data_IF_626768238067
#
_entry.id   IF_626768238067
#
_cell.length_a   1.000
_cell.length_b   1.000
_cell.length_c   1.000
_cell.angle_alpha   90.00
_cell.angle_beta   90.00
_cell.angle_gamma   90.00
#
_symmetry.space_group_name_H-M   'P 1'
#
loop_
_entity.id
_entity.type
_entity.pdbx_description
1 polymer ?
#
# COMPACT_ATOMS: atom_id res chain seq x y z
N UNK A 1 -6.89 2.71 17.25
CA UNK A 1 -5.88 3.14 17.66
C UNK A 1 -4.56 2.61 16.15
N UNK A 2 -5.07 3.27 14.86
CA UNK A 2 -3.86 2.53 13.77
C UNK A 2 -2.35 3.47 13.88
N UNK A 3 -1.74 2.66 12.97
CA UNK A 3 -0.29 3.67 12.88
C UNK A 3 -0.16 4.96 12.64
N UNK A 4 0.30 5.76 13.43
CA UNK A 4 0.14 6.99 14.11
C UNK A 4 1.26 7.27 12.90
N UNK A 5 2.09 6.83 12.00
CA UNK A 5 3.09 7.26 11.10
C UNK A 5 3.10 6.78 9.21
N UNK A 6 2.22 6.23 9.50
CA UNK A 6 2.14 5.85 7.71
C UNK A 6 1.81 6.97 6.55
N UNK A 7 2.43 7.37 5.71
CA UNK A 7 2.35 8.57 4.61
C UNK A 7 1.19 8.95 4.11
N UNK A 8 0.11 9.26 5.05
CA UNK A 8 -0.92 10.06 4.27
C UNK A 8 -1.25 11.19 4.18
N UNK A 9 -1.32 11.36 2.99
CA UNK A 9 -1.83 13.06 2.86
C UNK A 9 -3.06 13.01 2.34
N UNK A 10 -3.59 13.51 3.13
CA UNK A 10 -5.73 13.72 3.17
C UNK A 10 -6.21 14.50 2.61
N UNK A 11 -7.31 13.80 1.87
CA UNK A 11 -8.61 14.80 1.01
C UNK A 11 -9.27 15.20 2.07
N UNK A 12 -9.70 17.04 2.01
CA UNK A 12 -11.01 17.60 3.34
C UNK A 12 -12.26 17.04 2.82
N UNK A 13 -12.52 16.48 1.88
CA UNK A 13 -13.99 15.83 1.01
C UNK A 13 -14.27 14.26 1.46
N UNK A 14 -13.21 13.82 1.90
CA UNK A 14 -13.66 12.25 2.06
C UNK A 14 -12.45 11.40 2.80
N UNK A 15 -12.43 11.47 4.52
CA UNK A 15 -11.51 11.36 5.49
C UNK A 15 -11.69 9.67 5.75
N UNK A 16 -11.96 9.03 4.46
CA UNK A 16 -11.76 7.22 5.09
C UNK A 16 -11.17 6.77 4.05
N UNK A 17 -10.40 6.90 3.36
CA UNK A 17 -9.62 6.39 2.85
C UNK A 17 -7.84 6.96 2.10
N UNK A 18 -6.81 6.15 1.69
CA UNK A 18 -5.72 6.59 1.72
C UNK A 18 -5.33 5.88 0.48
N UNK A 19 -4.80 6.33 -0.45
CA UNK A 19 -3.90 5.91 -1.39
C UNK A 19 -2.48 6.31 -1.61
N UNK A 20 -1.85 5.79 -1.84
CA UNK A 20 -0.52 6.40 -2.23
C UNK A 20 -0.10 6.40 -3.56
N UNK A 21 -0.23 6.88 -4.82
CA UNK A 21 0.62 7.52 -6.19
C UNK A 21 0.35 8.76 -6.61
N UNK A 22 0.81 10.32 -6.51
CA UNK A 22 0.80 11.05 -7.19
C UNK A 22 -0.97 12.04 -7.68
N UNK A 23 -0.72 13.21 -7.47
CA UNK A 23 -1.32 14.26 -8.22
C UNK A 23 -2.05 15.56 -7.77
N UNK A 24 -2.18 16.26 -6.96
CA UNK A 24 -2.05 17.45 -7.49
C UNK A 24 -1.51 18.95 -6.82
N UNK A 25 -0.70 19.53 -7.53
CA UNK A 25 -0.18 21.17 -7.14
C UNK A 25 -0.64 21.97 -7.97
N UNK A 26 -1.67 23.08 -6.83
CA UNK A 26 -2.10 24.01 -7.31
C UNK A 26 -1.40 24.93 -6.81
N UNK A 27 -0.31 26.00 -7.08
CA UNK A 27 0.06 27.17 -6.50
C UNK A 27 -0.76 28.18 -6.02
N UNK A 28 -0.33 29.27 -4.71
CA UNK A 28 -0.52 30.06 -4.26
C UNK A 28 -1.94 29.37 -3.24
N UNK A 29 -1.48 29.66 -1.96
CA UNK A 29 -2.11 30.26 -0.85
C UNK A 29 -1.52 30.49 0.35
N UNK A 30 -1.51 31.44 1.20
CA UNK A 30 -0.68 32.17 1.40
C UNK A 30 -0.65 31.71 3.35
N UNK A 31 -0.18 32.16 4.32
CA UNK A 31 0.24 30.87 5.49
C UNK A 31 -0.92 30.61 6.56
N UNK A 32 -2.06 30.10 6.44
CA UNK A 32 -2.81 30.16 7.68
C UNK A 32 -2.09 28.92 8.53
N UNK A 33 -1.72 29.32 9.75
CA UNK A 33 -1.27 28.35 10.86
C UNK A 33 -2.34 27.33 10.99
N UNK A 34 -2.20 26.22 10.19
CA UNK A 34 -2.80 24.76 10.28
C UNK A 34 -2.69 24.26 11.69
N UNK A 35 -3.27 24.16 12.89
CA UNK A 35 -3.13 23.11 13.61
C UNK A 35 -3.28 21.64 13.30
N UNK A 36 -1.98 21.00 13.96
CA UNK A 36 -1.46 20.12 13.53
C UNK A 36 -2.24 18.73 14.17
N UNK A 37 -3.58 18.49 13.23
CA UNK A 37 -3.86 17.17 13.40
C UNK A 37 -3.12 15.72 13.12
N UNK A 38 -2.31 16.02 14.39
CA UNK A 38 -1.23 14.85 14.21
C UNK A 38 -2.06 13.56 14.59
N UNK A 39 -2.91 13.22 14.75
CA UNK A 39 -3.42 12.32 16.55
C UNK A 39 -4.79 11.90 15.85
N UNK A 40 -5.21 11.49 14.84
CA UNK A 40 -6.55 10.59 15.01
C UNK A 40 -6.97 9.29 14.61
N UNK A 41 -5.99 8.61 15.42
CA UNK A 41 -5.91 7.23 14.83
C UNK A 41 -6.83 5.89 14.88
N UNK A 42 -8.07 6.53 15.38
CA UNK A 42 -9.93 5.88 14.97
C UNK A 42 -10.35 6.34 13.72
N UNK A 43 -10.05 7.25 13.44
CA UNK A 43 -10.30 7.57 12.15
C UNK A 43 -10.26 6.66 10.67
N UNK A 44 -9.10 5.61 11.14
CA UNK A 44 -8.72 4.88 9.81
C UNK A 44 -9.03 3.61 9.97
N UNK A 45 -10.51 2.93 9.47
CA UNK A 45 -11.08 2.09 9.99
C UNK A 45 -10.23 1.08 8.44
N UNK A 46 -9.82 1.02 7.49
CA UNK A 46 -8.87 0.01 7.06
C UNK A 46 -7.75 1.03 6.02
N UNK A 47 -6.65 -0.22 5.30
CA UNK A 47 -5.72 0.95 4.17
C UNK A 47 -5.62 -0.32 3.75
N UNK A 48 -5.12 0.75 2.23
CA UNK A 48 -4.80 -0.35 1.13
C UNK A 48 -4.29 0.19 0.13
N UNK A 49 -2.32 -0.16 0.33
CA UNK A 49 -1.47 0.13 -0.33
C UNK A 49 -1.37 -0.31 -1.75
N UNK A 50 -0.78 0.62 -2.79
CA UNK A 50 -0.33 -0.31 -3.72
C UNK A 50 0.81 0.23 -4.01
N UNK A 51 1.96 -0.95 -4.29
CA UNK A 51 3.03 -0.90 -4.66
C UNK A 51 3.91 -0.02 -3.33
N UNK A 52 3.56 -0.22 -2.12
CA UNK A 52 4.13 0.08 -1.23
C UNK A 52 4.57 -0.71 0.12
N UNK A 53 5.49 -0.81 0.94
CA UNK A 53 5.90 -1.38 1.92
C UNK A 53 6.41 -0.66 3.34
N UNK A 54 5.79 -1.45 4.07
CA UNK A 54 6.20 -0.50 5.53
C UNK A 54 7.81 -0.57 5.94
N UNK A 55 8.23 0.79 6.14
CA UNK A 55 9.74 1.24 6.13
C UNK A 55 10.03 0.27 7.57
N UNK A 56 11.12 -0.19 7.84
CA UNK A 56 11.58 -0.71 8.71
C UNK A 56 11.46 -0.08 10.38
N UNK A 57 12.11 0.84 10.16
CA UNK A 57 11.78 1.81 11.63
C UNK A 57 10.10 1.89 11.97
N UNK A 58 8.80 1.54 11.08
CA UNK A 58 7.76 2.21 11.64
C UNK A 58 7.52 0.65 12.47
N UNK A 59 7.99 -0.36 12.45
CA UNK A 59 7.65 -1.66 13.01
C UNK A 59 7.88 -1.40 14.30
N UNK A 60 9.01 -0.96 15.17
CA UNK A 60 9.19 -0.61 16.41
C UNK A 60 8.46 0.58 17.28
N UNK A 61 7.67 1.54 16.40
CA UNK A 61 7.44 2.69 16.86
C UNK A 61 5.58 2.61 16.21
N UNK A 62 5.08 1.83 15.56
CA UNK A 62 3.91 1.58 15.74
C UNK A 62 3.35 0.97 16.57
N UNK A 63 2.36 1.84 17.25
CA UNK A 63 1.58 1.49 18.65
C UNK A 63 -0.34 1.66 18.01
N UNK A 64 -0.99 0.85 19.05
CA UNK A 64 -2.06 0.89 18.95
C UNK A 64 -3.03 -0.07 17.88
N UNK A 65 -4.14 0.08 18.39
CA UNK A 65 -5.19 -1.46 17.48
C UNK A 65 -4.72 -1.32 16.24
N UNK A 66 -4.85 -3.01 15.35
CA UNK A 66 -4.62 -2.99 14.38
C UNK A 66 -6.15 -2.75 13.05
N UNK A 67 -6.25 -2.58 12.18
CA UNK A 67 -7.17 -2.25 11.25
C UNK A 67 -6.80 -3.48 10.00
N UNK A 68 -7.77 -3.84 9.71
CA UNK A 68 -8.32 -3.93 8.01
C UNK A 68 -7.16 -3.83 6.95
N UNK A 69 -6.18 -4.50 5.93
CA UNK A 69 -5.36 -4.14 5.41
C UNK A 69 -5.30 -5.08 3.78
N UNK A 70 -5.41 -3.99 2.80
CA UNK A 70 -5.37 -4.81 1.63
C UNK A 70 -3.86 -4.48 0.58
N UNK A 71 -3.16 -5.45 0.30
CA UNK A 71 -2.22 -4.65 -0.59
C UNK A 71 -2.10 -5.41 -2.01
N UNK A 72 -1.24 -4.87 -2.70
CA UNK A 72 -1.04 -4.84 -4.09
C UNK A 72 0.94 -4.82 -4.36
N UNK A 73 1.01 -5.78 -4.55
CA UNK A 73 2.65 -5.43 -4.66
C UNK A 73 3.16 -6.14 -6.21
N UNK A 74 3.84 -5.97 -6.87
CA UNK A 74 4.47 -6.20 -8.35
C UNK A 74 5.67 -7.08 -7.72
N UNK A 75 5.95 -7.80 -8.09
CA UNK A 75 7.52 -9.08 -7.73
C UNK A 75 8.59 -8.22 -8.73
N UNK A 76 8.26 -7.72 -9.58
CA UNK A 76 9.39 -6.88 -10.50
C UNK A 76 9.16 -5.49 -10.27
N UNK A 77 8.80 -5.16 -9.38
CA UNK A 77 8.86 -3.64 -8.94
C UNK A 77 10.30 -2.70 -9.24
N UNK A 78 10.82 -1.92 -9.68
CA UNK A 78 11.81 -1.40 -10.15
C UNK A 78 11.98 -0.49 -9.05
N UNK A 79 11.03 -0.31 -8.19
CA UNK A 79 11.02 1.50 -7.45
C UNK A 79 11.14 1.11 -6.34
N UNK A 80 10.15 -0.43 -5.94
CA UNK A 80 9.45 -0.80 -4.22
C UNK A 80 9.91 -2.00 -4.27
N UNK A 81 10.83 -2.61 -4.02
CA UNK A 81 11.26 -4.31 -4.31
C UNK A 81 10.70 -5.23 -3.17
N UNK A 82 9.88 -5.97 -3.97
CA UNK A 82 8.75 -6.60 -3.24
C UNK A 82 9.33 -8.04 -2.55
N UNK A 83 11.13 -8.25 -2.11
CA UNK A 83 11.40 -8.87 -1.34
C UNK A 83 12.35 -7.48 0.09
N UNK A 84 11.44 -6.12 -0.44
CA UNK A 84 12.31 -5.42 0.63
C UNK A 84 13.95 -4.55 0.32
N UNK A 85 14.08 -4.06 1.34
CA UNK A 85 15.55 -3.50 1.06
C UNK A 85 15.31 -1.54 0.46
N UNK A 86 15.95 -1.22 -0.40
CA UNK A 86 16.21 0.18 -0.70
C UNK A 86 15.31 0.06 -1.61
N UNK A 87 14.16 1.19 -1.47
CA UNK A 87 13.74 1.97 -2.61
C UNK A 87 14.37 2.22 -3.98
N UNK A 88 14.00 2.19 -5.01
CA UNK A 88 15.29 2.23 -5.89
C UNK A 88 14.75 4.26 -6.61
N UNK A 89 13.60 3.82 -6.12
CA UNK A 89 12.67 5.52 -6.06
C UNK A 89 14.00 6.58 -5.42
N UNK A 90 13.94 6.16 -4.19
CA UNK A 90 15.34 7.39 -3.50
C UNK A 90 16.76 7.78 -4.75
N UNK A 91 16.88 6.74 -5.07
CA UNK A 91 18.28 6.67 -5.81
C UNK A 91 17.58 7.58 -7.12
N UNK A 92 17.12 7.27 -7.53
CA UNK A 92 16.49 8.62 -8.61
C UNK A 92 16.03 10.16 -8.12
N UNK A 93 15.16 10.19 -6.87
CA UNK A 93 14.94 11.48 -6.42
C UNK A 93 15.91 11.86 -5.10
N UNK A 94 16.56 11.19 -4.96
CA UNK A 94 18.35 11.79 -4.03
C UNK A 94 18.74 12.89 -4.46
N UNK A 95 18.59 13.41 -5.61
CA UNK A 95 18.96 14.84 -6.62
C UNK A 95 17.76 15.91 -5.72
N UNK A 96 16.53 15.38 -5.49
CA UNK A 96 16.15 16.82 -5.29
C UNK A 96 15.06 17.48 -3.84
N UNK A 97 15.47 16.03 -2.93
CA UNK A 97 14.63 15.56 -1.70
C UNK A 97 15.59 14.97 -0.28
N UNK A 98 16.55 15.10 -0.64
CA UNK A 98 17.13 14.34 0.40
C UNK A 98 17.16 12.74 0.34
N UNK A 99 18.14 11.97 1.06
CA UNK A 99 18.38 11.08 1.35
C UNK A 99 17.32 10.02 1.99
N UNK A 100 15.92 9.47 1.85
CA UNK A 100 15.37 8.27 2.90
C UNK A 100 16.63 7.24 2.73
N UNK A 101 17.50 6.95 3.54
CA UNK A 101 18.35 5.65 3.20
C UNK A 101 17.44 4.71 4.47
N UNK A 102 15.94 4.85 4.26
CA UNK A 102 14.90 3.88 4.75
C UNK A 102 14.89 2.74 4.54
N UNK A 103 15.75 1.47 4.95
CA UNK A 103 15.03 -0.27 4.55
C UNK A 103 13.44 -0.03 4.61
N UNK A 104 13.29 -1.05 3.81
CA UNK A 104 11.43 -1.61 3.45
C UNK A 104 11.92 -2.73 3.81
N UNK A 105 10.46 -3.26 4.54
CA UNK A 105 10.36 -4.77 4.62
C UNK A 105 9.86 -5.23 3.58
N UNK A 106 9.89 -6.53 3.43
CA UNK A 106 9.05 -7.12 2.27
C UNK A 106 7.68 -6.83 2.02
N UNK A 107 7.12 -7.31 1.00
CA UNK A 107 6.06 -7.02 0.77
C UNK A 107 5.40 -8.23 1.70
N UNK A 108 5.63 -9.44 1.93
CA UNK A 108 4.79 -10.73 2.77
C UNK A 108 5.30 -10.28 4.14
N UNK A 109 5.93 -10.00 4.39
CA UNK A 109 6.73 -9.60 5.96
C UNK A 109 5.62 -8.32 6.31
N UNK A 110 5.94 -7.64 5.24
CA UNK A 110 4.78 -5.97 6.16
C UNK A 110 3.21 -6.88 5.75
N UNK A 111 2.83 -7.76 4.89
CA UNK A 111 1.67 -8.29 5.20
C UNK A 111 1.60 -9.06 6.53
N UNK A 112 1.98 -9.90 6.74
CA UNK A 112 2.65 -10.68 8.19
C UNK A 112 2.51 -9.48 9.44
N UNK A 113 3.51 -8.52 9.21
CA UNK A 113 3.32 -7.89 10.16
C UNK A 113 2.00 -7.08 10.80
N UNK A 114 0.67 -6.84 9.65
CA UNK A 114 -0.08 -6.65 9.76
C UNK A 114 -0.98 -7.45 10.54
N UNK A 115 -1.22 -8.78 9.87
CA UNK A 115 -1.40 -10.27 10.30
C UNK A 115 -1.21 -10.72 11.76
N UNK A 116 0.02 -10.40 12.15
CA UNK A 116 0.20 -10.92 14.02
C UNK A 116 -0.49 -9.60 14.36
N UNK A 117 -0.49 -8.38 13.81
CA UNK A 117 -1.10 -7.34 14.93
C UNK A 117 -2.48 -7.26 14.80
N UNK A 118 -3.22 -7.95 13.94
CA UNK A 118 -4.38 -8.35 13.68
C UNK A 118 -4.71 -9.55 14.20
N UNK A 119 -4.39 -10.16 15.39
CA UNK A 119 -4.38 -11.86 15.90
C UNK A 119 -4.64 -12.95 14.88
N UNK A 120 -4.06 -12.53 13.73
CA UNK A 120 -4.85 -13.44 12.10
C UNK A 120 -3.93 -14.62 12.77
N UNK A 121 -4.60 -15.82 12.54
CA UNK A 121 -3.90 -17.14 12.33
C UNK A 121 -2.97 -17.15 10.61
N UNK A 122 -2.99 -18.61 10.59
CA UNK A 122 -2.37 -18.90 9.54
C UNK A 122 -2.83 -18.45 7.85
N UNK A 123 -1.92 -17.90 7.29
CA UNK A 123 -1.86 -17.54 5.46
C UNK A 123 -2.53 -18.68 4.86
N UNK A 124 -3.57 -18.50 3.66
CA UNK A 124 -3.46 -19.41 2.73
C UNK A 124 -3.30 -18.60 1.46
N UNK A 125 -3.29 -19.40 0.06
CA UNK A 125 -3.00 -18.86 -0.96
C UNK A 125 -3.59 -19.31 -1.90
N UNK A 126 -4.16 -18.21 -2.98
CA UNK A 126 -4.77 -19.05 -3.85
C UNK A 126 -4.42 -17.92 -5.29
N UNK A 127 -4.24 -18.41 -6.75
CA UNK A 127 -4.04 -18.19 -7.89
C UNK A 127 -5.57 -16.92 -8.34
N UNK A 128 -5.49 -16.04 -8.56
CA UNK A 128 -6.50 -15.36 -9.61
C UNK A 128 -6.66 -15.63 -10.90
N UNK A 129 -8.24 -16.07 -11.53
CA UNK A 129 -7.63 -15.93 -13.11
C UNK A 129 -6.96 -14.71 -13.76
N UNK A 130 -6.35 -15.91 -14.79
CA UNK A 130 -5.41 -14.76 -15.88
C UNK A 130 -6.30 -14.45 -16.66
N UNK A 131 -6.91 -13.44 -16.82
CA UNK A 131 -8.15 -12.87 -17.75
C UNK A 131 -7.08 -11.39 -19.02
N UNK A 132 -6.22 -11.56 -18.88
CA UNK A 132 -5.19 -10.82 -19.90
C UNK A 132 -3.63 -11.14 -20.07
N UNK A 133 -3.29 -11.35 -21.48
CA UNK A 133 -2.13 -11.39 -22.09
C UNK A 133 -1.09 -10.69 -21.81
N UNK A 134 -1.15 -9.81 -21.08
CA UNK A 134 0.29 -9.04 -20.22
C UNK A 134 1.83 -9.41 -19.93
N UNK A 135 1.28 -10.74 -18.96
CA UNK A 135 2.68 -11.58 -18.78
C UNK A 135 2.85 -11.22 -17.82
N UNK A 136 1.44 -11.04 -17.17
CA UNK A 136 1.81 -11.11 -15.46
C UNK A 136 0.70 -12.22 -14.97
N UNK A 137 0.92 -12.07 -13.92
CA UNK A 137 -0.57 -13.73 -13.05
C UNK A 137 -0.32 -12.99 -11.50
N UNK A 138 -1.95 -12.95 -10.94
CA UNK A 138 -1.90 -12.63 -9.41
C UNK A 138 -2.50 -13.79 -8.53
N UNK A 139 -1.20 -14.07 -7.27
CA UNK A 139 -1.20 -14.76 -6.44
C UNK A 139 -2.02 -13.59 -5.43
N UNK A 140 -3.54 -14.56 -4.78
CA UNK A 140 -3.96 -13.20 -3.25
C UNK A 140 -3.49 -14.42 -1.98
N UNK A 141 -2.99 -13.75 -1.16
CA UNK A 141 -1.99 -14.27 0.05
C UNK A 141 -3.40 -13.70 1.04
N UNK A 142 -3.75 -14.48 1.83
CA UNK A 142 -5.47 -14.42 2.70
C UNK A 142 -4.87 -14.43 4.52
N UNK A 143 -4.43 -13.84 5.38
CA UNK A 143 -5.02 -14.24 6.22
C UNK A 143 -5.85 -14.58 6.82
N UNK A 144 -6.55 -15.61 7.71
CA UNK A 144 -7.57 -15.88 8.62
C UNK A 144 -8.10 -15.95 9.67
N UNK A 145 -9.13 -15.88 10.32
CA UNK A 145 -8.86 -15.93 12.07
C UNK A 145 -8.89 -14.71 12.29
N UNK A 146 -8.66 -13.37 12.06
CA UNK A 146 -8.53 -12.18 12.39
C UNK A 146 -9.49 -12.03 13.61
N UNK A 147 -9.03 -10.84 14.48
CA UNK A 147 -9.32 -10.17 15.63
C UNK A 147 -9.80 -9.13 15.43
N UNK A 148 -9.20 -8.19 14.49
CA UNK A 148 -9.13 -7.12 14.68
C UNK A 148 -9.89 -6.09 12.86
N UNK A 149 -9.35 -7.20 12.07
CA UNK A 149 -9.39 -7.42 11.14
C UNK A 149 -8.78 -7.73 9.74
N UNK A 150 -8.95 -8.50 8.64
CA UNK A 150 -8.81 -9.27 7.69
C UNK A 150 -7.28 -8.49 7.09
N UNK A 151 -6.40 -9.27 6.66
CA UNK A 151 -4.98 -8.93 5.85
C UNK A 151 -5.36 -9.51 4.57
N UNK A 152 -4.82 -8.78 3.59
CA UNK A 152 -4.57 -9.44 2.30
C UNK A 152 -3.39 -8.85 1.32
N UNK A 153 -3.01 -9.21 1.02
CA UNK A 153 -2.13 -9.48 -0.49
C UNK A 153 -2.35 -9.94 -1.53
N UNK A 154 -2.21 -9.31 -2.62
CA UNK A 154 -2.12 -9.38 -4.13
C UNK A 154 -0.77 -9.11 -4.38
N UNK A 155 0.02 -10.86 -4.38
CA UNK A 155 1.29 -10.40 -5.56
C UNK A 155 1.12 -10.69 -6.72
N UNK A 156 1.50 -9.69 -7.19
CA UNK A 156 1.65 -9.63 -8.89
C UNK A 156 2.48 -9.86 -9.58
N UNK A 157 2.65 -11.55 -9.85
CA UNK A 157 3.95 -11.88 -10.59
C UNK A 157 4.11 -10.88 -11.56
N UNK A 158 5.37 -10.54 -12.04
CA UNK A 158 5.85 -9.92 -13.15
C UNK A 158 5.29 -8.50 -13.36
N UNK A 159 4.61 -8.43 -11.92
CA UNK A 159 3.86 -7.33 -12.13
C UNK A 159 4.90 -5.67 -11.49
N UNK A 160 4.98 -5.03 -11.76
CA UNK A 160 5.84 -3.53 -11.60
C UNK A 160 5.35 -2.47 -10.81
N UNK A 161 5.83 -1.53 -10.67
CA UNK A 161 5.55 -0.14 -9.63
C UNK A 161 3.99 0.70 -10.30
N UNK A 162 2.89 -0.52 -10.64
CA UNK A 162 1.67 0.56 -11.47
C UNK A 162 0.54 0.28 -10.66
N UNK A 163 -0.47 0.52 -10.79
CA UNK A 163 -2.09 0.73 -10.41
C UNK A 163 -2.82 -0.75 -10.96
N UNK A 164 -2.74 -1.65 -10.74
CA UNK A 164 -3.41 -3.21 -11.70
C UNK A 164 -4.95 -2.40 -11.94
N UNK A 165 -5.32 -2.60 -13.23
CA UNK A 165 -6.30 -2.45 -14.04
C UNK A 165 -6.05 -0.74 -14.37
N UNK A 166 -5.21 -0.36 -14.28
CA UNK A 166 -5.22 1.28 -15.24
C UNK A 166 -4.56 1.03 -16.53
N UNK A 167 -4.54 2.23 -17.42
CA UNK A 167 -3.47 2.19 -18.15
C UNK A 167 -2.05 2.15 -17.89
N UNK A 168 -1.47 1.14 -18.67
CA UNK A 168 -0.19 0.69 -18.53
C UNK A 168 0.85 2.40 -18.32
N UNK A 169 1.63 2.20 -17.36
CA UNK A 169 2.79 3.93 -17.41
C UNK A 169 3.63 2.98 -18.36
N UNK A 170 4.83 4.17 -18.14
CA UNK A 170 6.03 3.83 -19.09
C UNK A 170 6.63 2.52 -18.89
N UNK A 171 6.75 1.75 -18.89
CA UNK A 171 7.07 0.23 -18.95
C UNK A 171 8.72 -0.40 -18.51
N UNK A 172 9.43 0.97 -19.16
CA UNK A 172 10.91 0.99 -18.70
C UNK A 172 11.03 1.77 -17.09
N UNK A 173 10.14 2.10 -16.67
CA UNK A 173 10.16 3.02 -15.77
C UNK A 173 9.43 2.33 -14.42
N UNK A 174 8.28 1.85 -14.46
CA UNK A 174 7.57 0.72 -13.81
C UNK A 174 7.21 -0.24 -13.95
N UNK A 175 8.08 -0.81 -14.89
CA UNK A 175 7.64 -2.40 -15.15
C UNK A 175 6.34 -2.86 -15.66
N UNK A 176 5.71 -3.63 -15.64
CA UNK A 176 4.32 -4.32 -15.76
C UNK A 176 3.26 -3.80 -15.25
N UNK A 177 1.92 -3.67 -16.28
CA UNK A 177 0.79 -3.13 -15.19
C UNK A 177 -0.36 -4.74 -15.77
N UNK A 178 -0.40 -5.35 -14.53
CA UNK A 178 -1.53 -6.24 -14.58
C UNK A 178 -2.80 -5.60 -14.50
N UNK A 179 -3.51 -6.57 -15.99
CA UNK A 179 -4.91 -5.94 -16.03
C UNK A 179 -5.96 -7.23 -15.49
N UNK A 180 -5.94 -7.87 -14.85
CA UNK A 180 -6.30 -9.37 -14.62
C UNK A 180 -6.97 -8.56 -13.27
N UNK A 181 -7.20 -7.54 -13.16
CA UNK A 181 -8.06 -7.31 -11.65
C UNK A 181 -7.72 -5.72 -11.81
N UNK A 182 -9.06 -5.09 -11.78
CA UNK A 182 -9.16 -3.79 -10.99
C UNK A 182 -9.16 -3.67 -9.61
N UNK A 183 -8.03 -3.14 -8.95
CA UNK A 183 -7.29 -2.59 -8.07
C UNK A 183 -8.49 -1.70 -7.57
N UNK A 184 -9.02 -0.51 -8.55
CA UNK A 184 -10.06 0.17 -7.56
C UNK A 184 -11.15 0.08 -7.14
N UNK A 185 -11.58 -1.05 -7.74
CA UNK A 185 -13.39 -1.19 -7.54
C UNK A 185 -13.09 -2.43 -6.37
N UNK A 186 -12.01 -3.30 -6.58
CA UNK A 186 -11.61 -3.81 -4.94
C UNK A 186 -11.50 -3.46 -4.21
N UNK A 187 -10.70 -2.49 -4.12
CA UNK A 187 -10.52 -1.11 -2.92
C UNK A 187 -11.61 -1.06 -2.42
N UNK A 188 -12.51 -0.22 -3.19
CA UNK A 188 -13.73 0.04 -3.08
C UNK A 188 -14.49 -0.57 -1.79
N UNK A 189 -14.74 -2.51 -2.93
CA UNK A 189 -15.54 -2.79 -1.71
C UNK A 189 -14.78 -3.72 -0.49
N UNK A 190 -13.82 -3.55 -0.38
CA UNK A 190 -12.47 -3.21 0.77
C UNK A 190 -13.50 -2.88 1.81
N UNK A 191 -13.50 -1.02 1.26
CA UNK A 191 -13.36 -0.23 1.95
C UNK A 191 -14.69 -0.27 2.83
N UNK A 192 -16.18 -0.03 1.77
CA UNK A 192 -17.38 -0.19 2.18
C UNK A 192 -17.96 -1.77 3.04
N UNK A 193 -16.71 -2.73 3.15
CA UNK A 193 -17.14 -3.85 3.73
C UNK A 193 -16.37 -3.47 5.27
N UNK A 194 -15.77 -2.50 5.34
CA UNK A 194 -15.00 -2.09 6.68
C UNK A 194 -15.17 -0.79 7.42
N UNK A 195 -16.36 -0.07 6.60
CA UNK A 195 -17.25 0.68 7.16
C UNK A 195 -16.97 2.47 6.32
N UNK A 196 -16.16 2.12 5.11
CA UNK A 196 -16.60 3.38 4.13
C UNK A 196 -17.77 4.05 3.98
#
# INVERSE_FOLDING_TARGET
>A
MACRHWPCRWNRRNPTSCGASRGDRRPDALPVRLGRRRDAPDLVRAIAPVSANMPEALRAVCRGAGVPVMMFSGTDDPLMPFDGGRPQLDALLRRVRGSSDDQMVSSPATAAFWASRNGCGSAGSSALPDRSSDGTTITQVSYSGCNTGQVVLFQINGGGHSWPGSATPDRRLAGKTSQDIDATSVMVDFFQRNGL
#
